data_IF_006496614548
#
_entry.id   IF_006496614548
#
_cell.length_a   1.000
_cell.length_b   1.000
_cell.length_c   1.000
_cell.angle_alpha   90.00
_cell.angle_beta   90.00
_cell.angle_gamma   90.00
#
_symmetry.space_group_name_H-M   'P 1'
#
loop_
_entity.id
_entity.type
_entity.pdbx_description
1 polymer ?
#
# COMPACT_ATOMS: atom_id res chain seq x y z
N UNK A 1 0.32 6.52 -20.04
CA UNK A 1 -0.13 8.05 -19.29
C UNK A 1 0.23 7.77 -17.90
N UNK A 2 0.76 9.13 -17.21
CA UNK A 2 1.40 9.66 -16.15
C UNK A 2 0.47 10.94 -15.53
N UNK A 3 0.27 10.63 -14.20
CA UNK A 3 -0.62 10.78 -13.23
C UNK A 3 -0.28 11.44 -11.81
N UNK A 4 -0.55 11.98 -11.04
CA UNK A 4 -0.63 11.68 -9.83
C UNK A 4 -2.07 11.87 -8.54
N UNK A 5 -2.07 10.41 -7.72
CA UNK A 5 -3.15 11.03 -7.23
C UNK A 5 -2.87 11.13 -5.33
N UNK A 6 -3.54 12.15 -5.05
CA UNK A 6 -3.64 12.16 -3.49
C UNK A 6 -4.21 11.45 -2.52
N UNK A 7 -3.74 11.04 -1.95
CA UNK A 7 -4.13 9.72 -0.83
C UNK A 7 -3.74 9.98 0.68
N UNK A 8 -3.88 8.74 1.30
CA UNK A 8 -3.11 9.04 3.08
C UNK A 8 -2.57 7.60 3.06
N UNK A 9 -1.69 7.98 4.12
CA UNK A 9 -0.37 7.37 4.05
C UNK A 9 -1.06 5.93 5.30
N UNK A 10 -0.75 4.60 5.24
CA UNK A 10 -1.90 3.56 6.16
C UNK A 10 -0.71 3.05 7.07
N UNK A 11 0.92 3.20 7.15
CA UNK A 11 1.65 2.37 7.81
C UNK A 11 1.42 2.98 8.98
N UNK A 12 1.60 4.24 9.40
CA UNK A 12 1.37 4.93 10.68
C UNK A 12 0.63 5.56 11.08
N UNK A 13 0.51 5.59 12.13
CA UNK A 13 -0.97 6.28 13.12
C UNK A 13 -1.42 7.76 12.79
N UNK A 14 -0.14 8.66 12.14
CA UNK A 14 -0.06 10.13 11.60
C UNK A 14 -1.67 9.96 10.68
N UNK A 15 -1.50 9.67 9.41
CA UNK A 15 -1.93 9.32 8.39
C UNK A 15 -1.81 10.50 7.65
N UNK A 16 -0.31 10.41 6.96
CA UNK A 16 0.02 11.39 6.64
C UNK A 16 -0.56 11.99 5.05
N UNK A 17 -0.65 12.81 4.75
CA UNK A 17 -1.35 13.25 3.59
C UNK A 17 -0.39 12.56 2.37
N UNK A 18 -0.38 11.81 1.51
CA UNK A 18 0.57 11.53 0.18
C UNK A 18 0.26 11.89 -1.37
N UNK A 19 1.13 11.94 -1.82
CA UNK A 19 0.93 12.10 -3.40
C UNK A 19 1.69 10.67 -4.13
N UNK A 20 0.58 9.56 -4.78
CA UNK A 20 1.01 8.74 -5.77
C UNK A 20 1.48 9.45 -7.21
N UNK A 21 2.35 8.87 -7.22
CA UNK A 21 2.52 8.93 -8.74
C UNK A 21 2.53 7.65 -9.36
N UNK A 22 1.51 7.42 -10.49
CA UNK A 22 1.41 6.13 -11.86
C UNK A 22 1.93 6.60 -13.08
N UNK A 23 1.96 5.39 -13.17
CA UNK A 23 2.43 5.36 -14.83
C UNK A 23 1.69 4.13 -15.04
N UNK A 24 0.89 4.66 -16.05
CA UNK A 24 0.42 3.73 -16.95
C UNK A 24 -0.79 2.44 -15.85
N UNK A 25 -1.18 3.09 -14.57
CA UNK A 25 -1.98 3.33 -13.99
C UNK A 25 -1.50 2.02 -12.65
N UNK A 26 0.03 1.76 -12.96
CA UNK A 26 0.45 1.60 -11.64
C UNK A 26 1.34 2.79 -10.91
N UNK A 27 1.23 2.79 -9.35
CA UNK A 27 2.12 3.28 -8.71
C UNK A 27 3.59 3.16 -8.79
N UNK A 28 4.31 4.24 -8.89
CA UNK A 28 5.71 3.97 -9.47
C UNK A 28 6.63 4.57 -8.31
N UNK A 29 6.08 5.33 -7.39
CA UNK A 29 6.27 6.09 -6.61
C UNK A 29 5.07 7.35 -5.11
N UNK A 30 6.13 7.23 -3.84
CA UNK A 30 4.77 7.72 -3.08
C UNK A 30 5.36 8.90 -2.28
N UNK A 31 5.34 10.46 -2.47
CA UNK A 31 5.74 11.20 -1.71
C UNK A 31 4.99 11.72 -0.94
N UNK A 32 4.91 12.76 -0.05
CA UNK A 32 4.34 13.94 1.00
C UNK A 32 3.75 14.71 -0.03
N UNK A 33 2.68 14.82 0.21
CA UNK A 33 2.03 16.30 0.08
C UNK A 33 2.47 17.89 0.54
N UNK A 34 2.72 18.28 -0.31
CA UNK A 34 3.09 19.69 0.10
C UNK A 34 2.00 20.35 0.51
N UNK A 35 0.88 20.28 0.51
CA UNK A 35 -0.28 20.72 0.75
C UNK A 35 -0.54 20.47 1.88
N UNK A 36 -0.67 18.81 2.46
CA UNK A 36 -1.08 18.60 3.37
C UNK A 36 -0.73 19.49 4.82
N UNK A 37 -1.67 19.83 5.54
CA UNK A 37 -0.75 20.55 6.81
C UNK A 37 -0.34 20.04 7.59
N UNK A 38 -0.91 18.36 8.07
CA UNK A 38 -0.34 17.29 9.15
C UNK A 38 1.12 17.25 8.19
N UNK A 39 1.66 17.20 7.57
CA UNK A 39 3.11 16.39 7.57
C UNK A 39 3.71 17.46 5.97
N UNK A 40 3.23 18.33 5.59
CA UNK A 40 3.89 19.40 4.77
C UNK A 40 5.02 18.70 3.70
N UNK A 41 4.73 17.75 2.84
CA UNK A 41 5.29 16.85 2.14
C UNK A 41 6.62 16.59 3.27
N UNK A 42 6.65 16.45 4.56
CA UNK A 42 7.15 15.25 4.88
C UNK A 42 6.39 14.04 5.02
N UNK A 43 7.28 12.34 4.25
CA UNK A 43 7.16 11.22 4.68
C UNK A 43 7.92 10.66 5.16
N UNK A 44 8.17 9.75 5.89
CA UNK A 44 8.54 8.97 6.21
C UNK A 44 9.79 7.49 5.32
N UNK A 45 10.54 7.04 6.01
CA UNK A 45 10.95 5.87 5.07
C UNK A 45 9.92 4.34 5.20
N UNK A 46 9.33 4.23 5.46
CA UNK A 46 8.49 3.65 6.14
C UNK A 46 7.10 3.65 4.86
N UNK A 47 6.84 4.71 4.60
CA UNK A 47 5.85 5.62 4.13
C UNK A 47 5.58 5.53 2.88
N UNK A 48 7.15 6.15 2.15
CA UNK A 48 8.15 5.71 1.16
C UNK A 48 7.66 4.85 0.16
N UNK A 49 8.39 3.37 1.42
CA UNK A 49 8.23 2.14 0.94
C UNK A 49 6.74 0.97 0.95
N UNK A 50 5.81 1.59 1.30
CA UNK A 50 4.66 0.68 1.25
C UNK A 50 4.10 0.32 -0.08
N UNK A 51 4.05 1.13 -1.12
CA UNK A 51 4.21 0.40 -2.29
C UNK A 51 4.65 -0.96 -2.51
N UNK A 52 6.10 -1.56 -1.95
CA UNK A 52 6.01 -2.79 -1.96
C UNK A 52 4.85 -3.60 -1.37
N UNK A 53 4.09 -3.68 -0.49
CA UNK A 53 3.13 -3.81 0.58
C UNK A 53 2.34 -4.30 -0.88
N UNK A 54 1.61 -3.04 -1.47
CA UNK A 54 0.89 -2.95 -2.91
C UNK A 54 0.86 -4.08 -3.94
N UNK A 55 2.57 -4.49 -4.36
CA UNK A 55 2.77 -5.16 -5.16
C UNK A 55 3.16 -6.14 -4.69
N UNK A 56 3.10 -6.85 -3.53
CA UNK A 56 4.03 -7.92 -2.77
C UNK A 56 3.26 -9.56 -3.38
N UNK A 57 4.65 -9.95 -4.01
CA UNK A 57 4.10 -11.00 -4.42
C UNK A 57 3.22 -12.48 -4.09
N UNK A 58 3.42 -12.32 -2.66
CA UNK A 58 2.48 -13.02 -1.81
C UNK A 58 1.02 -12.34 -1.36
N UNK A 59 0.94 -11.27 -2.04
CA UNK A 59 -0.73 -10.63 -1.78
C UNK A 59 -1.92 -11.59 -2.50
N UNK A 60 -2.47 -11.57 -1.78
CA UNK A 60 -3.53 -12.41 -2.23
C UNK A 60 -4.71 -11.93 -3.16
N UNK A 61 -4.70 -12.60 -3.72
CA UNK A 61 -5.15 -11.90 -5.18
C UNK A 61 -6.81 -12.55 -5.83
N UNK A 62 -7.44 -13.51 -5.29
CA UNK A 62 -8.22 -14.47 -4.87
C UNK A 62 -9.21 -15.08 -3.41
N UNK A 63 -10.03 -15.14 -3.27
CA UNK A 63 -10.70 -15.54 -2.37
C UNK A 63 -9.80 -17.16 -2.13
N UNK A 64 -9.48 -17.34 -0.94
CA UNK A 64 -9.31 -19.06 -0.55
C UNK A 64 -9.72 -19.80 0.18
N UNK A 65 -10.31 -20.85 -0.16
CA UNK A 65 -10.91 -21.98 1.23
C UNK A 65 -10.01 -22.79 1.91
N UNK A 66 -10.10 -22.68 3.61
CA UNK A 66 -9.07 -23.42 4.41
C UNK A 66 -9.85 -25.30 3.88
N UNK A 67 -8.70 -26.05 3.60
CA UNK A 67 -9.17 -27.03 3.48
C UNK A 67 -8.73 -28.36 4.47
N UNK A 68 -8.32 -28.07 5.37
CA UNK A 68 -8.31 -29.02 6.73
C UNK A 68 -8.24 -28.19 7.44
N UNK A 69 -8.39 -28.80 9.29
CA UNK A 69 -9.20 -28.25 10.77
C UNK A 69 -8.39 -27.63 11.20
N UNK A 70 -9.01 -26.87 12.01
CA UNK A 70 -7.87 -25.70 12.29
C UNK A 70 -7.03 -26.05 13.44
N UNK A 71 -6.18 -25.46 13.37
CA UNK A 71 -4.72 -25.85 14.67
C UNK A 71 -3.81 -27.14 13.71
N UNK A 72 -3.71 -26.64 12.46
CA UNK A 72 -2.70 -27.25 11.44
C UNK A 72 -2.73 -26.59 10.86
N UNK A 73 -1.46 -26.68 10.34
CA UNK A 73 -0.68 -25.77 9.30
C UNK A 73 -1.67 -26.00 8.12
N UNK A 74 -1.58 -24.40 7.92
CA UNK A 74 -2.97 -23.94 6.69
C UNK A 74 -2.87 -24.72 5.39
N UNK A 75 -3.97 -25.21 4.69
CA UNK A 75 -3.89 -25.56 3.64
C UNK A 75 -5.09 -25.09 2.74
N UNK A 76 -4.64 -24.13 1.70
CA UNK A 76 -5.97 -23.45 1.02
C UNK A 76 -6.00 -23.86 -0.48
N UNK A 77 -7.03 -23.87 -0.84
CA UNK A 77 -7.67 -23.64 -2.58
C UNK A 77 -7.94 -22.44 -2.72
N UNK A 78 -7.82 -22.22 -4.05
CA UNK A 78 -8.50 -20.90 -4.83
C UNK A 78 -10.37 -21.36 -4.51
#
# INVERSE_FOLDING_TARGET
>A
MEDSVLTTCWIGSQACGIRAQRVDGRIVKLDGDLMNPLNRGALCPRGQAQIASVYDPDRLRTPLVRTNPKGERGAWRE
#
